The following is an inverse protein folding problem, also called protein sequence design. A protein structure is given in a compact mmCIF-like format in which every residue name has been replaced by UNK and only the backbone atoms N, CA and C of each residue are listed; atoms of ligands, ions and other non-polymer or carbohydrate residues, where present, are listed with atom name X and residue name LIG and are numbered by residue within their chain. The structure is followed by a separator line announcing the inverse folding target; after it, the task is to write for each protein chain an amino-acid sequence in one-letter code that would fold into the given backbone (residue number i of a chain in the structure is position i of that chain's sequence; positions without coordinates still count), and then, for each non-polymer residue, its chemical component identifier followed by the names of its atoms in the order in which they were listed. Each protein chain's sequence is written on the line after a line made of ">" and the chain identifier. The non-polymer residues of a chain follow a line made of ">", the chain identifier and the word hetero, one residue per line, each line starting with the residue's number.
data_IF_357971211822
#
_entry.id   IF_357971211822
#
_cell.length_a   1.000
_cell.length_b   1.000
_cell.length_c   1.000
_cell.angle_alpha   90.00
_cell.angle_beta   90.00
_cell.angle_gamma   90.00
#
_symmetry.space_group_name_H-M   'P 1'
#
loop_
_entity.id
_entity.type
_entity.pdbx_description
1 polymer ?
2 non-polymer ?
3 water ?
#
# COMPACT_ATOMS: atom_id res chain seq x y z
N UNK A 21 -12.48 -10.12 -15.35
CA UNK A 21 -11.88 -9.66 -16.60
C UNK A 21 -10.59 -8.88 -16.34
N UNK A 22 -9.92 -9.16 -15.22
CA UNK A 22 -8.65 -8.52 -14.95
C UNK A 22 -7.63 -8.89 -16.02
N UNK A 23 -6.92 -7.89 -16.55
CA UNK A 23 -5.98 -8.11 -17.64
C UNK A 23 -4.60 -7.57 -17.31
N UNK A 24 -3.59 -8.43 -17.42
CA UNK A 24 -2.21 -7.98 -17.41
C UNK A 24 -1.90 -7.24 -18.68
N UNK A 25 -0.94 -6.32 -18.61
CA UNK A 25 -0.40 -5.68 -19.80
C UNK A 25 0.12 -6.74 -20.75
N UNK A 26 -0.01 -6.48 -22.06
CA UNK A 26 0.39 -7.44 -23.07
C UNK A 26 1.89 -7.70 -23.12
N UNK A 27 2.69 -6.95 -22.35
CA UNK A 27 4.12 -7.23 -22.28
C UNK A 27 4.43 -8.37 -21.31
N UNK A 28 3.44 -8.88 -20.59
CA UNK A 28 3.58 -10.01 -19.69
C UNK A 28 2.71 -11.18 -20.16
N UNK A 29 3.10 -12.38 -19.74
CA UNK A 29 2.34 -13.59 -20.02
C UNK A 29 1.77 -14.14 -18.71
N UNK A 30 0.62 -14.83 -18.82
CA UNK A 30 -0.01 -15.48 -17.67
C UNK A 30 -0.46 -16.88 -18.10
N UNK A 31 0.53 -17.75 -18.35
CA UNK A 31 0.25 -19.12 -18.81
C UNK A 31 -0.51 -19.95 -17.77
N UNK A 32 -0.27 -19.73 -16.47
CA UNK A 32 -0.87 -20.52 -15.40
C UNK A 32 -2.17 -19.93 -14.84
N UNK A 33 -2.59 -18.76 -15.34
CA UNK A 33 -3.90 -18.24 -15.01
C UNK A 33 -4.06 -17.72 -13.60
N UNK A 34 -2.98 -17.34 -12.92
CA UNK A 34 -3.08 -16.84 -11.56
C UNK A 34 -3.14 -15.32 -11.52
N UNK A 35 -3.28 -14.67 -12.68
CA UNK A 35 -3.40 -13.22 -12.87
C UNK A 35 -2.10 -12.45 -12.68
N UNK A 36 -0.97 -13.10 -12.41
CA UNK A 36 0.26 -12.35 -12.23
C UNK A 36 1.27 -12.75 -13.30
N UNK A 37 2.15 -11.81 -13.63
CA UNK A 37 3.13 -12.01 -14.68
C UNK A 37 4.03 -13.21 -14.41
N UNK A 38 4.13 -14.10 -15.40
CA UNK A 38 4.96 -15.30 -15.29
C UNK A 38 6.44 -14.94 -15.23
N UNK A 39 7.21 -15.75 -14.50
CA UNK A 39 8.68 -15.63 -14.55
C UNK A 39 9.15 -16.06 -15.93
N UNK A 40 10.02 -15.29 -16.59
CA UNK A 40 10.47 -15.67 -17.94
C UNK A 40 11.28 -16.95 -17.91
N UNK A 41 11.24 -17.68 -19.03
CA UNK A 41 12.15 -18.80 -19.23
C UNK A 41 13.25 -18.50 -20.24
N UNK A 42 13.14 -17.41 -20.99
CA UNK A 42 14.23 -16.92 -21.82
C UNK A 42 15.28 -16.26 -20.92
N UNK A 43 16.45 -16.88 -20.82
CA UNK A 43 17.45 -16.39 -19.87
C UNK A 43 17.93 -14.98 -20.20
N UNK A 44 17.84 -14.57 -21.46
CA UNK A 44 18.21 -13.20 -21.79
C UNK A 44 17.24 -12.18 -21.21
N UNK A 45 16.09 -12.62 -20.70
CA UNK A 45 15.09 -11.75 -20.12
C UNK A 45 15.16 -11.72 -18.60
N UNK A 46 16.04 -12.50 -18.00
CA UNK A 46 16.13 -12.57 -16.55
C UNK A 46 17.19 -11.60 -16.04
N UNK A 47 17.00 -11.09 -14.84
CA UNK A 47 17.99 -10.20 -14.26
C UNK A 47 18.50 -10.80 -12.96
N UNK A 48 19.78 -10.58 -12.70
CA UNK A 48 20.49 -11.05 -11.52
C UNK A 48 21.31 -9.89 -11.00
N UNK A 49 20.66 -8.86 -10.46
CA UNK A 49 21.36 -7.60 -10.17
C UNK A 49 22.32 -7.73 -9.00
N UNK A 50 23.44 -7.01 -9.11
CA UNK A 50 24.40 -7.04 -8.02
C UNK A 50 23.90 -6.24 -6.82
N UNK A 51 23.05 -5.24 -7.04
CA UNK A 51 22.36 -4.51 -5.98
C UNK A 51 20.86 -4.68 -6.15
N UNK A 52 20.20 -5.25 -5.16
CA UNK A 52 18.74 -5.35 -5.11
C UNK A 52 18.16 -4.05 -4.55
N UNK A 53 17.20 -3.48 -5.26
CA UNK A 53 16.56 -2.22 -4.83
C UNK A 53 15.21 -2.55 -4.22
N UNK A 54 14.98 -2.05 -3.00
CA UNK A 54 13.79 -2.32 -2.21
C UNK A 54 13.07 -1.00 -1.93
N UNK A 55 11.73 -1.00 -2.03
CA UNK A 55 10.96 0.18 -1.64
C UNK A 55 9.75 -0.25 -0.82
N UNK A 56 9.52 0.46 0.28
CA UNK A 56 8.27 0.32 1.03
C UNK A 56 7.28 1.32 0.39
N UNK A 57 6.03 1.26 0.82
CA UNK A 57 5.01 2.07 0.16
C UNK A 57 4.95 3.48 0.75
N UNK A 58 4.79 4.51 -0.09
CA UNK A 58 4.80 5.90 0.41
C UNK A 58 3.47 6.33 1.03
N UNK A 59 2.98 5.53 1.99
CA UNK A 59 1.84 5.96 2.80
C UNK A 59 2.23 7.09 3.74
N UNK A 60 3.53 7.23 3.98
CA UNK A 60 4.05 8.22 4.89
C UNK A 60 5.46 8.55 4.39
N UNK A 61 5.99 9.71 4.79
CA UNK A 61 7.38 10.07 4.53
C UNK A 61 8.30 8.86 4.66
N UNK A 62 9.01 8.45 3.60
CA UNK A 62 9.87 7.25 3.72
C UNK A 62 10.99 7.40 4.72
N UNK A 63 11.38 8.63 5.08
CA UNK A 63 12.36 8.81 6.14
C UNK A 63 11.90 8.14 7.44
N UNK A 64 10.59 8.02 7.66
CA UNK A 64 10.07 7.31 8.82
C UNK A 64 10.48 5.84 8.79
N UNK A 65 10.59 5.26 7.60
CA UNK A 65 10.75 3.81 7.47
C UNK A 65 12.16 3.37 7.12
N UNK A 66 13.08 4.31 6.90
CA UNK A 66 14.45 3.93 6.56
C UNK A 66 15.06 3.02 7.61
N UNK A 67 15.07 3.46 8.88
CA UNK A 67 15.64 2.62 9.91
C UNK A 67 14.73 1.45 10.28
N UNK A 68 13.42 1.58 10.04
CA UNK A 68 12.49 0.48 10.32
C UNK A 68 12.86 -0.77 9.55
N UNK A 69 13.28 -0.60 8.29
CA UNK A 69 13.59 -1.73 7.41
C UNK A 69 15.07 -2.08 7.39
N UNK A 70 15.93 -1.32 8.08
CA UNK A 70 17.37 -1.47 7.91
C UNK A 70 17.84 -2.88 8.23
N UNK A 71 17.49 -3.39 9.42
CA UNK A 71 17.96 -4.72 9.80
C UNK A 71 17.36 -5.80 8.89
N UNK A 72 16.09 -5.64 8.50
CA UNK A 72 15.48 -6.54 7.54
C UNK A 72 16.27 -6.59 6.23
N UNK A 73 16.67 -5.43 5.72
CA UNK A 73 17.41 -5.41 4.46
C UNK A 73 18.82 -5.98 4.62
N UNK A 74 19.44 -5.84 5.80
CA UNK A 74 20.70 -6.53 6.05
C UNK A 74 20.53 -8.04 5.97
N UNK A 75 19.45 -8.56 6.56
CA UNK A 75 19.14 -9.98 6.47
C UNK A 75 18.88 -10.39 5.01
N UNK A 76 18.17 -9.56 4.26
CA UNK A 76 17.94 -9.84 2.85
C UNK A 76 19.26 -9.89 2.08
N UNK A 77 20.18 -8.98 2.40
CA UNK A 77 21.48 -8.98 1.74
C UNK A 77 22.25 -10.26 2.05
N UNK A 78 22.21 -10.71 3.30
CA UNK A 78 22.92 -11.93 3.67
C UNK A 78 22.30 -13.16 3.02
N UNK A 79 20.97 -13.21 2.99
CA UNK A 79 20.28 -14.37 2.41
C UNK A 79 20.50 -14.47 0.89
N UNK A 80 20.46 -13.35 0.18
CA UNK A 80 20.57 -13.38 -1.27
C UNK A 80 22.01 -13.28 -1.76
N UNK A 81 22.94 -12.87 -0.90
CA UNK A 81 24.30 -12.58 -1.33
C UNK A 81 24.47 -11.34 -2.16
N UNK A 82 23.48 -10.43 -2.16
CA UNK A 82 23.54 -9.20 -2.93
C UNK A 82 23.67 -8.01 -1.99
N UNK A 83 24.16 -6.90 -2.54
CA UNK A 83 23.96 -5.62 -1.87
C UNK A 83 22.48 -5.25 -1.96
N UNK A 84 22.00 -4.50 -0.97
CA UNK A 84 20.60 -4.08 -0.95
C UNK A 84 20.55 -2.58 -0.72
N UNK A 85 19.67 -1.90 -1.47
CA UNK A 85 19.52 -0.46 -1.39
C UNK A 85 18.06 -0.11 -1.10
N UNK A 86 17.86 0.78 -0.13
CA UNK A 86 16.54 1.30 0.21
C UNK A 86 16.23 2.50 -0.70
N UNK A 87 15.13 2.40 -1.45
CA UNK A 87 14.67 3.41 -2.39
C UNK A 87 13.56 4.22 -1.73
N UNK A 88 13.82 5.46 -1.28
CA UNK A 88 12.76 6.24 -0.59
C UNK A 88 11.80 6.91 -1.57
N UNK A 89 11.02 6.09 -2.27
CA UNK A 89 10.10 6.60 -3.28
C UNK A 89 9.00 7.41 -2.61
N UNK A 90 8.57 8.49 -3.27
CA UNK A 90 7.64 9.44 -2.65
C UNK A 90 6.22 9.36 -3.14
N UNK A 91 5.94 8.58 -4.20
CA UNK A 91 4.57 8.49 -4.68
C UNK A 91 4.34 7.10 -5.24
N UNK A 92 3.06 6.71 -5.29
CA UNK A 92 2.73 5.39 -5.82
C UNK A 92 3.08 5.31 -7.31
N UNK A 93 2.77 6.37 -8.07
CA UNK A 93 3.05 6.35 -9.50
C UNK A 93 4.52 6.16 -9.78
N UNK A 94 5.39 6.85 -9.02
CA UNK A 94 6.82 6.69 -9.22
C UNK A 94 7.26 5.28 -8.86
N UNK A 95 6.65 4.70 -7.82
CA UNK A 95 7.04 3.34 -7.43
C UNK A 95 6.63 2.33 -8.48
N UNK A 96 5.41 2.44 -9.01
CA UNK A 96 4.95 1.55 -10.06
C UNK A 96 5.85 1.67 -11.29
N UNK A 97 6.15 2.91 -11.70
CA UNK A 97 6.99 3.12 -12.88
C UNK A 97 8.39 2.56 -12.67
N UNK A 98 8.95 2.71 -11.47
CA UNK A 98 10.29 2.21 -11.22
C UNK A 98 10.36 0.69 -11.39
N UNK A 99 9.34 -0.04 -10.91
CA UNK A 99 9.38 -1.48 -11.11
C UNK A 99 9.12 -1.85 -12.57
N UNK A 100 8.17 -1.17 -13.21
CA UNK A 100 7.92 -1.42 -14.63
C UNK A 100 9.20 -1.23 -15.45
N UNK A 101 9.98 -0.20 -15.13
CA UNK A 101 11.16 0.16 -15.88
C UNK A 101 12.39 -0.67 -15.54
N UNK A 102 12.30 -1.55 -14.55
CA UNK A 102 13.42 -2.38 -14.18
C UNK A 102 14.34 -1.83 -13.11
N UNK A 103 14.00 -0.70 -12.49
CA UNK A 103 14.89 -0.10 -11.49
C UNK A 103 14.59 -0.54 -10.06
N UNK A 104 13.40 -1.08 -9.81
CA UNK A 104 12.95 -1.47 -8.48
C UNK A 104 12.63 -2.96 -8.49
N UNK A 105 13.27 -3.73 -7.60
CA UNK A 105 13.17 -5.19 -7.68
C UNK A 105 12.24 -5.81 -6.65
N UNK A 106 12.13 -5.24 -5.45
CA UNK A 106 11.33 -5.81 -4.38
C UNK A 106 10.54 -4.66 -3.78
N UNK A 107 9.24 -4.86 -3.55
CA UNK A 107 8.46 -3.74 -3.03
C UNK A 107 7.30 -4.21 -2.15
N UNK A 108 6.91 -3.34 -1.23
CA UNK A 108 5.58 -3.36 -0.67
C UNK A 108 4.79 -2.28 -1.37
N UNK A 109 3.71 -2.68 -2.04
CA UNK A 109 2.81 -1.71 -2.67
C UNK A 109 1.59 -1.54 -1.79
N UNK A 110 1.12 -0.29 -1.67
CA UNK A 110 -0.11 -0.05 -0.95
C UNK A 110 -1.23 -0.90 -1.52
N UNK A 111 -2.15 -1.29 -0.64
CA UNK A 111 -3.26 -2.17 -1.02
C UNK A 111 -3.91 -1.78 -2.35
N UNK A 112 -4.29 -0.51 -2.48
CA UNK A 112 -4.97 -0.04 -3.68
C UNK A 112 -4.16 -0.11 -4.96
N UNK A 113 -2.83 -0.16 -4.85
CA UNK A 113 -1.98 -0.24 -6.04
C UNK A 113 -1.61 -1.64 -6.45
N UNK A 114 -1.94 -2.67 -5.65
CA UNK A 114 -1.51 -4.01 -6.05
C UNK A 114 -2.07 -4.43 -7.40
N UNK A 115 -3.35 -4.21 -7.72
CA UNK A 115 -3.82 -4.63 -9.05
C UNK A 115 -3.09 -3.90 -10.17
N UNK A 116 -2.91 -2.58 -10.02
CA UNK A 116 -2.17 -1.82 -11.03
C UNK A 116 -0.72 -2.27 -11.13
N UNK A 117 -0.07 -2.54 -10.00
CA UNK A 117 1.33 -2.97 -10.05
C UNK A 117 1.46 -4.36 -10.67
N UNK A 118 0.51 -5.25 -10.38
CA UNK A 118 0.49 -6.55 -11.04
C UNK A 118 0.30 -6.37 -12.55
N UNK A 119 -0.66 -5.56 -12.93
CA UNK A 119 -0.96 -5.46 -14.35
C UNK A 119 0.04 -4.71 -15.16
N UNK A 120 0.58 -3.65 -14.59
CA UNK A 120 1.45 -2.79 -15.35
C UNK A 120 2.92 -2.74 -14.96
N UNK A 121 3.29 -3.39 -13.87
CA UNK A 121 4.70 -3.44 -13.51
C UNK A 121 5.24 -4.85 -13.35
N UNK A 122 4.43 -5.89 -13.60
CA UNK A 122 4.95 -7.24 -13.48
C UNK A 122 5.23 -7.66 -12.05
N UNK A 123 4.57 -7.01 -11.09
CA UNK A 123 4.71 -7.36 -9.68
C UNK A 123 4.20 -8.76 -9.42
N UNK A 124 4.99 -9.57 -8.71
CA UNK A 124 4.59 -10.91 -8.26
C UNK A 124 4.41 -10.88 -6.75
N UNK A 125 3.20 -10.63 -6.26
CA UNK A 125 2.98 -10.59 -4.80
C UNK A 125 3.00 -11.98 -4.18
N UNK A 126 3.55 -12.06 -2.97
CA UNK A 126 3.57 -13.35 -2.28
C UNK A 126 3.33 -13.27 -0.78
N UNK A 127 3.40 -12.10 -0.15
CA UNK A 127 3.25 -12.04 1.30
C UNK A 127 2.63 -10.73 1.74
N UNK A 128 2.19 -10.74 3.00
CA UNK A 128 1.47 -9.64 3.63
C UNK A 128 1.73 -9.80 5.12
N UNK A 129 1.72 -8.69 5.86
CA UNK A 129 1.86 -8.82 7.31
C UNK A 129 0.55 -9.28 7.94
N UNK A 130 0.67 -9.97 9.08
CA UNK A 130 -0.48 -10.42 9.85
C UNK A 130 -0.13 -10.40 11.33
N UNK A 131 -1.17 -10.43 12.16
CA UNK A 131 -0.99 -10.62 13.59
C UNK A 131 -0.49 -12.03 13.89
N UNK A 132 -0.09 -12.23 15.15
CA UNK A 132 0.47 -13.53 15.52
C UNK A 132 -0.52 -14.67 15.33
N UNK A 133 -1.82 -14.39 15.41
CA UNK A 133 -2.84 -15.43 15.21
C UNK A 133 -3.30 -15.54 13.76
N UNK A 134 -2.64 -14.85 12.84
CA UNK A 134 -2.98 -14.94 11.45
C UNK A 134 -4.05 -13.97 10.99
N UNK A 135 -4.73 -13.31 11.91
CA UNK A 135 -5.66 -12.26 11.52
C UNK A 135 -4.89 -11.09 10.91
N UNK A 136 -5.56 -10.35 10.03
CA UNK A 136 -4.87 -9.33 9.25
C UNK A 136 -5.86 -8.24 8.87
N UNK A 137 -5.31 -7.13 8.36
CA UNK A 137 -6.11 -6.16 7.65
C UNK A 137 -6.05 -4.77 8.27
N UNK A 138 -6.67 -3.84 7.55
CA UNK A 138 -6.85 -2.47 8.01
C UNK A 138 -8.19 -2.00 7.48
N UNK A 139 -8.66 -0.85 7.98
CA UNK A 139 -9.88 -0.25 7.48
C UNK A 139 -9.63 1.18 7.04
N UNK A 140 -10.45 1.66 6.12
CA UNK A 140 -10.50 3.09 5.86
C UNK A 140 -11.29 3.76 6.97
N UNK A 141 -10.83 4.91 7.43
CA UNK A 141 -11.65 5.74 8.30
C UNK A 141 -11.73 7.14 7.72
N UNK A 142 -12.88 7.77 7.90
CA UNK A 142 -13.04 9.19 7.60
C UNK A 142 -12.84 9.94 8.90
N UNK A 143 -11.91 10.89 8.91
CA UNK A 143 -11.55 11.58 10.14
C UNK A 143 -11.78 13.08 9.99
N UNK A 144 -12.00 13.73 11.12
CA UNK A 144 -12.02 15.18 11.22
C UNK A 144 -11.22 15.57 12.45
N UNK A 145 -11.23 16.86 12.78
CA UNK A 145 -10.65 17.29 14.04
C UNK A 145 -11.77 17.75 14.98
N UNK A 146 -11.62 17.54 16.29
CA UNK A 146 -12.67 17.96 17.23
C UNK A 146 -12.92 19.46 17.12
N UNK A 147 -14.19 19.83 17.03
CA UNK A 147 -14.58 21.22 16.91
C UNK A 147 -14.63 21.74 15.48
N UNK A 148 -14.44 20.90 14.47
CA UNK A 148 -14.42 21.35 13.09
C UNK A 148 -15.79 21.79 12.58
N UNK A 149 -16.86 21.38 13.25
CA UNK A 149 -18.18 21.49 12.66
C UNK A 149 -18.56 20.35 11.75
N UNK A 150 -17.66 19.42 11.47
CA UNK A 150 -17.98 18.21 10.71
C UNK A 150 -18.05 17.09 11.72
N UNK A 151 -19.26 16.66 12.07
CA UNK A 151 -19.46 15.72 13.16
C UNK A 151 -20.03 14.38 12.72
N UNK A 152 -20.32 14.21 11.44
CA UNK A 152 -20.61 12.91 10.85
C UNK A 152 -20.33 13.02 9.36
N UNK A 153 -20.47 11.90 8.65
CA UNK A 153 -20.18 11.88 7.21
C UNK A 153 -21.06 12.87 6.46
N UNK A 154 -22.35 12.94 6.82
CA UNK A 154 -23.28 13.82 6.11
C UNK A 154 -22.85 15.29 6.17
N UNK A 155 -22.17 15.68 7.25
CA UNK A 155 -21.67 17.05 7.40
C UNK A 155 -20.62 17.42 6.36
N UNK A 156 -20.10 16.45 5.61
CA UNK A 156 -19.09 16.74 4.59
C UNK A 156 -19.73 17.46 3.40
N UNK A 157 -21.02 17.24 3.19
CA UNK A 157 -21.72 17.85 2.06
C UNK A 157 -21.53 19.36 2.03
N UNK A 158 -21.19 19.88 0.84
CA UNK A 158 -20.93 21.29 0.66
C UNK A 158 -19.55 21.74 1.07
N UNK A 159 -18.71 20.83 1.56
CA UNK A 159 -17.37 21.20 1.96
C UNK A 159 -16.31 20.49 1.15
N UNK A 160 -15.11 20.39 1.71
CA UNK A 160 -14.00 19.72 1.06
C UNK A 160 -13.76 18.37 1.72
N UNK A 161 -13.28 17.41 0.93
CA UNK A 161 -12.84 16.11 1.42
C UNK A 161 -11.43 15.85 0.91
N UNK A 162 -10.51 15.58 1.82
CA UNK A 162 -9.12 15.33 1.44
C UNK A 162 -8.92 13.87 1.11
N UNK A 163 -8.36 13.61 -0.07
CA UNK A 163 -7.93 12.30 -0.52
C UNK A 163 -6.40 12.27 -0.54
N UNK A 164 -5.83 11.07 -0.69
CA UNK A 164 -4.37 10.99 -0.74
C UNK A 164 -3.86 10.99 -2.19
N UNK A 165 -4.14 9.92 -2.92
CA UNK A 165 -3.73 9.79 -4.32
C UNK A 165 -4.69 8.80 -4.99
N UNK A 166 -4.79 8.89 -6.32
CA UNK A 166 -5.86 8.17 -7.01
C UNK A 166 -5.66 6.66 -7.05
N UNK A 167 -4.46 6.18 -6.78
CA UNK A 167 -4.20 4.74 -6.67
C UNK A 167 -4.47 4.22 -5.27
N UNK A 168 -4.87 5.08 -4.33
CA UNK A 168 -5.12 4.63 -2.96
C UNK A 168 -6.51 4.03 -2.83
N UNK A 169 -6.59 2.88 -2.15
CA UNK A 169 -7.87 2.27 -1.79
C UNK A 169 -8.56 3.12 -0.73
N UNK A 170 -8.00 3.15 0.49
CA UNK A 170 -8.63 3.90 1.57
C UNK A 170 -8.56 5.40 1.39
N UNK A 171 -7.59 5.90 0.62
CA UNK A 171 -7.40 7.32 0.42
C UNK A 171 -8.10 7.91 -0.77
N UNK A 172 -8.81 7.10 -1.55
CA UNK A 172 -9.56 7.63 -2.69
C UNK A 172 -10.65 6.71 -3.18
N UNK A 173 -10.30 5.49 -3.60
CA UNK A 173 -11.26 4.66 -4.33
C UNK A 173 -12.36 4.11 -3.44
N UNK A 174 -12.00 3.56 -2.27
CA UNK A 174 -13.03 3.07 -1.35
C UNK A 174 -13.94 4.19 -0.86
N UNK A 175 -13.43 5.35 -0.39
CA UNK A 175 -14.36 6.39 0.07
C UNK A 175 -15.23 6.95 -1.04
N UNK A 176 -14.67 7.13 -2.24
CA UNK A 176 -15.50 7.60 -3.35
C UNK A 176 -16.66 6.65 -3.62
N UNK A 177 -16.38 5.34 -3.63
CA UNK A 177 -17.45 4.38 -3.89
C UNK A 177 -18.48 4.38 -2.76
N UNK A 178 -18.03 4.44 -1.50
CA UNK A 178 -18.95 4.40 -0.37
C UNK A 178 -19.81 5.65 -0.33
N UNK A 179 -19.20 6.82 -0.55
CA UNK A 179 -19.98 8.05 -0.49
C UNK A 179 -21.04 8.07 -1.58
N UNK A 180 -20.70 7.61 -2.78
CA UNK A 180 -21.67 7.60 -3.86
C UNK A 180 -22.80 6.60 -3.59
N UNK A 181 -22.45 5.39 -3.15
CA UNK A 181 -23.45 4.34 -2.99
C UNK A 181 -24.32 4.53 -1.75
N UNK A 182 -23.73 4.94 -0.62
CA UNK A 182 -24.44 4.95 0.65
C UNK A 182 -24.85 6.34 1.15
N UNK A 183 -24.26 7.41 0.62
CA UNK A 183 -24.52 8.75 1.12
C UNK A 183 -24.98 9.71 0.03
N UNK A 184 -25.13 9.23 -1.21
CA UNK A 184 -25.54 10.07 -2.33
C UNK A 184 -24.67 11.32 -2.44
N UNK A 185 -23.35 11.10 -2.45
CA UNK A 185 -22.39 12.19 -2.49
C UNK A 185 -21.33 11.86 -3.53
N UNK A 186 -21.20 12.74 -4.53
CA UNK A 186 -20.23 12.57 -5.61
C UNK A 186 -19.35 13.82 -5.67
N UNK A 187 -18.06 13.60 -5.91
CA UNK A 187 -17.10 14.69 -6.00
C UNK A 187 -17.48 15.64 -7.14
N UNK A 188 -17.30 16.93 -6.89
CA UNK A 188 -17.61 17.96 -7.86
C UNK A 188 -19.05 18.41 -7.86
N UNK A 189 -19.94 17.66 -7.24
CA UNK A 189 -21.34 18.03 -7.08
C UNK A 189 -21.74 18.22 -5.62
N UNK A 190 -21.31 17.32 -4.75
CA UNK A 190 -21.71 17.35 -3.36
C UNK A 190 -20.58 17.68 -2.39
N UNK A 191 -19.34 17.55 -2.83
CA UNK A 191 -18.18 17.97 -2.06
C UNK A 191 -17.05 18.25 -3.04
N UNK A 192 -16.06 19.02 -2.60
CA UNK A 192 -14.92 19.31 -3.45
C UNK A 192 -13.73 18.47 -3.01
N UNK A 193 -13.13 17.69 -3.91
CA UNK A 193 -11.98 16.86 -3.53
C UNK A 193 -10.69 17.67 -3.54
N UNK A 194 -9.82 17.36 -2.59
CA UNK A 194 -8.45 17.87 -2.60
C UNK A 194 -7.54 16.68 -2.36
N UNK A 195 -6.32 16.75 -2.88
CA UNK A 195 -5.37 15.66 -2.77
C UNK A 195 -4.14 16.10 -1.98
N UNK A 196 -3.75 15.28 -1.01
CA UNK A 196 -2.67 15.59 -0.09
C UNK A 196 -1.37 14.89 -0.43
N UNK A 197 -1.41 13.86 -1.29
CA UNK A 197 -0.24 13.13 -1.69
C UNK A 197 0.03 11.87 -0.89
N UNK A 198 -0.27 11.87 0.41
CA UNK A 198 0.10 10.77 1.30
C UNK A 198 -0.88 10.71 2.47
N UNK A 199 -1.06 9.51 3.02
CA UNK A 199 -1.85 9.39 4.24
C UNK A 199 -1.35 10.30 5.35
N UNK A 200 -0.03 10.38 5.53
CA UNK A 200 0.45 11.21 6.64
C UNK A 200 0.18 12.69 6.37
N UNK A 201 0.23 13.13 5.11
CA UNK A 201 -0.15 14.51 4.83
C UNK A 201 -1.61 14.77 5.13
N UNK A 202 -2.48 13.80 4.84
CA UNK A 202 -3.89 13.98 5.17
C UNK A 202 -4.11 14.02 6.67
N UNK A 203 -3.46 13.11 7.40
CA UNK A 203 -3.65 13.02 8.84
C UNK A 203 -3.09 14.27 9.52
N UNK A 204 -1.89 14.69 9.12
CA UNK A 204 -1.32 15.93 9.64
C UNK A 204 -2.21 17.13 9.30
N UNK A 205 -2.76 17.15 8.08
CA UNK A 205 -3.60 18.27 7.68
C UNK A 205 -4.89 18.36 8.48
N UNK A 206 -5.46 17.22 8.84
CA UNK A 206 -6.62 17.24 9.73
C UNK A 206 -6.22 17.72 11.12
N UNK A 207 -5.11 17.19 11.65
CA UNK A 207 -4.69 17.57 13.00
C UNK A 207 -4.42 19.06 13.09
N UNK A 208 -3.84 19.64 12.04
CA UNK A 208 -3.52 21.06 12.01
C UNK A 208 -4.66 21.94 11.49
N UNK A 209 -5.83 21.35 11.25
CA UNK A 209 -7.05 22.03 10.80
C UNK A 209 -6.93 22.62 9.39
N UNK A 210 -6.02 22.11 8.57
CA UNK A 210 -6.06 22.43 7.14
C UNK A 210 -7.22 21.73 6.45
N UNK A 211 -7.58 20.53 6.90
CA UNK A 211 -8.66 19.73 6.34
C UNK A 211 -9.71 19.46 7.40
N UNK A 212 -10.98 19.69 7.05
CA UNK A 212 -12.05 19.32 7.97
C UNK A 212 -12.50 17.89 7.80
N UNK A 213 -12.08 17.20 6.73
CA UNK A 213 -12.45 15.81 6.55
C UNK A 213 -11.41 15.16 5.66
N UNK A 214 -11.03 13.92 5.98
CA UNK A 214 -10.10 13.17 5.14
C UNK A 214 -10.38 11.68 5.26
N UNK A 215 -10.16 10.95 4.17
CA UNK A 215 -10.28 9.50 4.14
C UNK A 215 -8.88 8.89 4.18
N UNK A 216 -8.62 8.04 5.19
CA UNK A 216 -7.25 7.63 5.49
C UNK A 216 -7.21 6.15 5.90
N UNK A 217 -6.01 5.60 5.88
CA UNK A 217 -5.78 4.22 6.34
C UNK A 217 -5.62 4.21 7.85
N UNK A 218 -6.44 3.43 8.57
CA UNK A 218 -6.34 3.54 10.02
C UNK A 218 -5.11 2.85 10.59
N UNK A 219 -4.47 1.95 9.83
CA UNK A 219 -3.20 1.39 10.28
C UNK A 219 -2.13 2.46 10.35
N UNK A 220 -2.00 3.25 9.28
CA UNK A 220 -1.06 4.37 9.27
C UNK A 220 -1.36 5.36 10.38
N UNK A 221 -2.64 5.70 10.53
CA UNK A 221 -3.06 6.60 11.60
C UNK A 221 -2.60 6.09 12.96
N UNK A 222 -2.80 4.80 13.24
CA UNK A 222 -2.41 4.28 14.55
C UNK A 222 -0.89 4.31 14.76
N UNK A 223 -0.11 4.02 13.71
CA UNK A 223 1.33 4.06 13.91
C UNK A 223 1.82 5.50 14.06
N UNK A 224 1.16 6.44 13.38
CA UNK A 224 1.52 7.85 13.52
C UNK A 224 1.18 8.33 14.93
N UNK A 225 0.04 7.90 15.46
CA UNK A 225 -0.29 8.25 16.84
C UNK A 225 0.73 7.67 17.82
N UNK A 226 1.13 6.41 17.63
CA UNK A 226 2.10 5.81 18.54
C UNK A 226 3.44 6.52 18.48
N UNK A 227 3.85 7.03 17.31
CA UNK A 227 5.09 7.77 17.19
C UNK A 227 4.96 9.24 17.53
N UNK A 228 3.77 9.68 17.96
CA UNK A 228 3.53 11.06 18.42
C UNK A 228 3.65 12.06 17.26
N UNK A 229 3.38 11.60 16.04
CA UNK A 229 3.33 12.52 14.89
C UNK A 229 2.10 13.40 14.97
N UNK A 230 0.97 12.83 15.41
CA UNK A 230 -0.20 13.58 15.82
C UNK A 230 -0.62 13.01 17.17
N UNK A 231 -1.48 13.75 17.88
CA UNK A 231 -2.00 13.36 19.18
C UNK A 231 -3.44 12.89 19.08
N UNK A 232 -3.81 11.96 19.98
CA UNK A 232 -5.16 11.42 19.98
C UNK A 232 -6.23 12.52 20.03
N UNK A 233 -6.01 13.57 20.83
CA UNK A 233 -7.06 14.58 20.95
C UNK A 233 -7.20 15.48 19.72
N UNK A 234 -6.40 15.27 18.67
CA UNK A 234 -6.48 16.07 17.46
C UNK A 234 -7.32 15.44 16.37
N UNK A 235 -7.73 14.18 16.54
CA UNK A 235 -8.36 13.39 15.48
C UNK A 235 -9.62 12.73 16.02
N UNK A 236 -10.73 12.86 15.30
CA UNK A 236 -11.94 12.12 15.63
C UNK A 236 -12.37 11.34 14.40
N UNK A 237 -12.76 10.08 14.61
CA UNK A 237 -13.21 9.20 13.54
C UNK A 237 -14.72 9.31 13.34
N UNK A 238 -15.14 9.45 12.07
CA UNK A 238 -16.56 9.55 11.73
C UNK A 238 -17.08 8.33 10.98
N UNK A 239 -16.24 7.38 10.62
CA UNK A 239 -16.62 6.29 9.74
C UNK A 239 -15.52 5.26 9.73
N UNK A 240 -15.87 3.98 9.76
CA UNK A 240 -14.90 2.90 9.60
C UNK A 240 -15.44 1.88 8.61
N UNK A 241 -14.63 1.54 7.62
CA UNK A 241 -15.06 0.66 6.53
C UNK A 241 -14.91 -0.81 6.91
N UNK A 242 -15.27 -1.67 5.95
CA UNK A 242 -14.92 -3.09 6.04
C UNK A 242 -13.41 -3.25 6.04
N UNK A 243 -12.96 -4.44 6.46
CA UNK A 243 -11.53 -4.74 6.51
C UNK A 243 -10.98 -5.13 5.15
N UNK A 244 -9.79 -4.62 4.83
CA UNK A 244 -9.07 -4.86 3.59
C UNK A 244 -7.73 -5.51 3.90
N UNK A 245 -7.13 -6.23 2.93
CA UNK A 245 -5.75 -6.69 3.12
C UNK A 245 -4.84 -5.48 3.22
N UNK A 246 -3.75 -5.62 3.97
CA UNK A 246 -2.75 -4.57 4.08
C UNK A 246 -1.74 -4.72 2.95
N UNK A 247 -0.72 -3.85 2.97
CA UNK A 247 0.35 -3.82 1.97
C UNK A 247 0.78 -5.20 1.48
N UNK A 248 0.81 -5.35 0.15
CA UNK A 248 1.31 -6.58 -0.47
C UNK A 248 2.77 -6.45 -0.83
N UNK A 249 3.54 -7.49 -0.51
CA UNK A 249 4.97 -7.52 -0.77
C UNK A 249 5.27 -8.52 -1.87
N UNK A 250 6.20 -8.17 -2.75
CA UNK A 250 6.45 -9.03 -3.88
C UNK A 250 7.68 -8.59 -4.64
N UNK A 251 7.87 -9.22 -5.80
CA UNK A 251 9.12 -9.18 -6.54
C UNK A 251 8.81 -8.89 -8.01
N UNK A 252 9.67 -8.13 -8.65
CA UNK A 252 9.56 -7.97 -10.09
C UNK A 252 9.67 -9.33 -10.78
N UNK A 253 8.83 -9.55 -11.78
CA UNK A 253 8.66 -10.88 -12.36
C UNK A 253 9.91 -11.46 -13.02
N UNK A 254 10.89 -10.63 -13.41
CA UNK A 254 11.97 -11.12 -14.25
C UNK A 254 13.29 -11.33 -13.50
N UNK A 255 13.28 -11.32 -12.17
CA UNK A 255 14.49 -11.78 -11.47
C UNK A 255 14.63 -13.28 -11.69
N UNK A 256 15.87 -13.77 -11.64
CA UNK A 256 16.05 -15.21 -11.83
C UNK A 256 15.21 -15.97 -10.80
N UNK A 257 14.68 -17.14 -11.16
CA UNK A 257 13.87 -17.91 -10.20
C UNK A 257 14.60 -18.21 -8.91
N UNK A 258 15.88 -18.55 -9.03
CA UNK A 258 16.71 -18.83 -7.85
C UNK A 258 16.77 -17.63 -6.91
N UNK A 259 16.95 -16.43 -7.47
CA UNK A 259 17.01 -15.24 -6.64
C UNK A 259 15.64 -14.93 -6.02
N UNK A 260 14.55 -15.15 -6.78
CA UNK A 260 13.23 -14.89 -6.23
C UNK A 260 12.95 -15.82 -5.06
N UNK A 261 13.36 -17.08 -5.14
CA UNK A 261 13.18 -17.98 -4.01
C UNK A 261 13.96 -17.51 -2.80
N UNK A 262 15.20 -17.05 -3.00
CA UNK A 262 15.97 -16.55 -1.86
C UNK A 262 15.35 -15.30 -1.24
N UNK A 263 14.77 -14.41 -2.06
CA UNK A 263 14.09 -13.24 -1.51
C UNK A 263 12.90 -13.67 -0.67
N UNK A 264 12.05 -14.56 -1.20
CA UNK A 264 10.92 -15.05 -0.41
C UNK A 264 11.40 -15.69 0.90
N UNK A 265 12.47 -16.48 0.82
CA UNK A 265 13.02 -17.09 2.03
C UNK A 265 13.43 -16.04 3.05
N UNK A 266 14.05 -14.94 2.57
CA UNK A 266 14.48 -13.88 3.47
C UNK A 266 13.30 -13.26 4.20
N UNK A 267 12.18 -13.06 3.51
CA UNK A 267 11.00 -12.50 4.17
C UNK A 267 10.52 -13.41 5.28
N UNK A 268 10.45 -14.71 5.02
CA UNK A 268 9.87 -15.61 6.01
C UNK A 268 10.85 -16.01 7.09
N UNK A 269 12.16 -15.87 6.87
CA UNK A 269 13.12 -16.28 7.88
C UNK A 269 13.53 -15.14 8.82
N UNK A 270 13.23 -13.89 8.48
CA UNK A 270 13.64 -12.78 9.32
C UNK A 270 13.03 -12.90 10.71
N UNK A 271 13.89 -12.80 11.73
CA UNK A 271 13.45 -12.85 13.13
C UNK A 271 13.09 -11.45 13.59
N UNK A 272 11.81 -11.24 13.89
CA UNK A 272 11.31 -9.91 14.24
C UNK A 272 11.68 -9.48 15.65
N UNK A 273 12.02 -10.43 16.53
CA UNK A 273 12.11 -10.14 17.96
C UNK A 273 13.16 -9.06 18.24
N UNK A 274 12.75 -7.99 18.91
CA UNK A 274 13.66 -6.93 19.30
C UNK A 274 14.08 -5.98 18.20
N UNK A 275 13.50 -6.09 17.00
CA UNK A 275 13.91 -5.30 15.86
C UNK A 275 13.10 -4.02 15.72
N UNK A 276 13.66 -3.08 14.96
CA UNK A 276 12.91 -1.87 14.61
C UNK A 276 11.69 -2.19 13.77
N UNK A 277 11.73 -3.29 13.01
CA UNK A 277 10.56 -3.70 12.24
C UNK A 277 9.39 -4.02 13.16
N UNK A 278 9.65 -4.83 14.20
CA UNK A 278 8.61 -5.16 15.17
C UNK A 278 8.17 -3.93 15.95
N UNK A 279 9.13 -3.09 16.34
CA UNK A 279 8.79 -1.88 17.09
C UNK A 279 7.79 -1.02 16.32
N UNK A 280 7.95 -0.91 15.01
CA UNK A 280 7.03 -0.10 14.22
C UNK A 280 5.71 -0.82 13.95
N UNK A 281 5.79 -2.00 13.34
CA UNK A 281 4.56 -2.58 12.83
C UNK A 281 3.73 -3.28 13.91
N UNK A 282 4.29 -3.54 15.10
CA UNK A 282 3.43 -3.95 16.20
C UNK A 282 2.40 -2.88 16.54
N UNK A 283 2.65 -1.62 16.16
CA UNK A 283 1.73 -0.55 16.49
C UNK A 283 0.48 -0.54 15.62
N UNK A 284 0.44 -1.32 14.53
CA UNK A 284 -0.83 -1.58 13.86
C UNK A 284 -1.16 -3.06 13.89
N UNK A 285 -0.67 -3.76 14.91
CA UNK A 285 -1.10 -5.11 15.21
C UNK A 285 -0.38 -6.23 14.47
N UNK A 286 0.73 -5.94 13.81
CA UNK A 286 1.42 -6.95 13.00
C UNK A 286 2.52 -7.63 13.79
N UNK A 287 2.74 -8.90 13.46
CA UNK A 287 3.79 -9.70 14.07
C UNK A 287 4.55 -10.61 13.12
N UNK A 288 4.08 -10.85 11.89
CA UNK A 288 4.69 -11.85 11.02
C UNK A 288 4.32 -11.56 9.58
N UNK A 289 5.01 -12.25 8.67
CA UNK A 289 4.63 -12.31 7.25
C UNK A 289 3.91 -13.62 7.00
N UNK A 290 2.78 -13.57 6.28
CA UNK A 290 2.08 -14.80 5.90
C UNK A 290 1.94 -14.86 4.38
N UNK A 291 1.82 -16.04 3.79
CA UNK A 291 1.54 -16.12 2.35
C UNK A 291 0.16 -15.56 2.02
N UNK A 292 0.06 -14.95 0.84
CA UNK A 292 -1.21 -14.53 0.26
C UNK A 292 -1.23 -14.97 -1.21
N UNK A 293 -2.40 -14.88 -1.82
CA UNK A 293 -2.44 -14.89 -3.28
C UNK A 293 -3.15 -13.65 -3.76
N UNK A 294 -2.68 -13.09 -4.89
CA UNK A 294 -3.34 -11.92 -5.44
C UNK A 294 -4.76 -12.26 -5.84
N UNK A 295 -4.97 -13.42 -6.45
CA UNK A 295 -6.31 -13.82 -6.90
C UNK A 295 -7.31 -13.85 -5.76
N UNK A 296 -6.94 -14.41 -4.60
CA UNK A 296 -7.87 -14.47 -3.49
C UNK A 296 -7.90 -13.17 -2.70
N UNK A 297 -6.77 -12.80 -2.10
CA UNK A 297 -6.78 -11.74 -1.10
C UNK A 297 -7.11 -10.37 -1.68
N UNK A 298 -6.88 -10.14 -2.98
CA UNK A 298 -7.14 -8.82 -3.55
C UNK A 298 -8.42 -8.77 -4.38
N UNK A 299 -9.28 -9.80 -4.28
CA UNK A 299 -10.54 -9.78 -5.00
C UNK A 299 -11.38 -8.56 -4.60
N UNK A 300 -11.47 -8.28 -3.30
CA UNK A 300 -12.28 -7.14 -2.85
C UNK A 300 -11.73 -5.84 -3.42
N UNK A 301 -10.41 -5.75 -3.57
CA UNK A 301 -9.80 -4.53 -4.09
C UNK A 301 -10.04 -4.40 -5.60
N UNK A 302 -9.96 -5.49 -6.35
CA UNK A 302 -10.30 -5.38 -7.76
C UNK A 302 -11.75 -4.95 -7.96
N UNK A 303 -12.65 -5.37 -7.06
CA UNK A 303 -14.04 -4.94 -7.18
C UNK A 303 -14.18 -3.44 -6.92
N UNK A 304 -13.47 -2.93 -5.90
CA UNK A 304 -13.50 -1.49 -5.64
C UNK A 304 -12.89 -0.72 -6.80
N UNK A 305 -11.81 -1.26 -7.39
CA UNK A 305 -11.23 -0.68 -8.60
C UNK A 305 -12.27 -0.58 -9.71
N UNK A 306 -13.00 -1.68 -9.95
CA UNK A 306 -13.98 -1.68 -11.02
C UNK A 306 -15.12 -0.70 -10.75
N UNK A 307 -15.51 -0.57 -9.48
CA UNK A 307 -16.54 0.37 -9.10
C UNK A 307 -16.12 1.82 -9.37
N UNK A 308 -14.81 2.08 -9.48
CA UNK A 308 -14.29 3.40 -9.79
C UNK A 308 -13.86 3.55 -11.24
N UNK A 309 -14.16 2.57 -12.09
CA UNK A 309 -13.81 2.68 -13.49
C UNK A 309 -12.34 2.54 -13.80
N UNK A 310 -11.56 1.90 -12.92
CA UNK A 310 -10.13 1.76 -13.15
C UNK A 310 -9.89 0.78 -14.28
N UNK A 311 -9.06 1.18 -15.25
CA UNK A 311 -8.85 0.44 -16.49
C UNK A 311 -7.55 -0.36 -16.54
N UNK A 312 -6.54 -0.01 -15.73
CA UNK A 312 -5.19 -0.58 -15.87
C UNK A 312 -4.62 -0.36 -17.27
N UNK A 313 -4.73 0.86 -17.76
CA UNK A 313 -4.13 1.23 -19.05
C UNK A 313 -2.71 1.65 -18.72
N UNK A 314 -1.76 0.76 -19.00
CA UNK A 314 -0.38 1.04 -18.65
C UNK A 314 0.16 2.11 -19.58
N UNK A 315 -0.55 2.41 -20.67
CA UNK A 315 -0.28 3.49 -21.65
C UNK A 315 0.59 2.98 -22.78
X LIG B 1 -2.03 -0.25 4.38
X LIG B 1 -1.22 -0.44 2.09
X LIG B 1 -2.35 -0.17 2.90
X LIG B 1 -1.57 -1.54 4.66
X LIG B 1 -2.84 1.24 2.55
X LIG B 1 -3.16 1.14 1.18
X LIG B 1 -3.49 3.57 0.52
X LIG B 1 -4.42 1.77 -0.93
X LIG B 1 -5.48 2.27 1.24
X LIG B 1 -4.17 2.22 0.49
#
# INVERSE_FOLDING_TARGET
>A
MKKLLTLACATMLTPVLAHGAFQLDSRYQDNDGDLIADIPSDESKLVDPSTLVFAYTPVEDPAVYKEVWSEFLDHLAETTGKNVQFFPVQSNAAQIEAMRAGRLHIAGFNTGSNPLAVACAGFRPFTMMAAADGSFGYEMEIISYPGSGVNDVEDIRGGELAFTSQTSNSGFKAPSAILKADYNMIAGEDFEPVFSGKHDNSILGVANRDYKAAAVANSVLNRMLSRDVVSEDQIVSLYKSQTFPTTGYGIAHNLTPELQEKIQDAFFSFNWEGTALEEEFSKSGEAQFVPITFKNHWEVIRKIDAANGVAYNCRHHHHHH
>B hetero
1 1GP C3 O3 C2 O2 C1 O1P O2P O3P O4P P
#
